data_IF_300328045702
#
_entry.id   IF_300328045702
#
_cell.length_a   1.000
_cell.length_b   1.000
_cell.length_c   1.000
_cell.angle_alpha   90.00
_cell.angle_beta   90.00
_cell.angle_gamma   90.00
#
_symmetry.space_group_name_H-M   'P 1'
#
loop_
_entity.id
_entity.type
_entity.pdbx_description
1 polymer ?
#
# COMPACT_ATOMS: atom_id res chain seq x y z
N UNK A 1 1.23 3.08 23.97
CA UNK A 1 1.31 1.63 24.02
C UNK A 1 2.21 0.74 23.56
N UNK A 2 2.97 -0.10 24.02
CA UNK A 2 4.34 -0.49 23.33
C UNK A 2 4.06 -1.82 23.04
N UNK A 3 4.64 -2.40 21.91
CA UNK A 3 5.03 -3.84 21.67
C UNK A 3 4.55 -5.06 22.48
N UNK A 4 5.75 -4.60 23.68
CA UNK A 4 5.39 -5.70 24.64
C UNK A 4 4.19 -5.83 25.28
N UNK A 5 3.36 -4.75 25.71
CA UNK A 5 2.14 -4.55 26.15
C UNK A 5 0.78 -5.28 25.21
N UNK A 6 0.92 -4.70 24.39
CA UNK A 6 0.15 -5.30 23.29
C UNK A 6 0.24 -6.83 23.29
N UNK A 7 1.54 -7.36 23.27
CA UNK A 7 1.49 -8.66 23.48
C UNK A 7 1.02 -10.11 24.43
N UNK A 8 1.15 -8.94 25.47
CA UNK A 8 0.70 -9.42 27.01
C UNK A 8 -1.09 -9.36 27.33
N UNK A 9 -1.15 -8.33 26.44
CA UNK A 9 -3.03 -8.68 26.15
C UNK A 9 -3.47 -9.93 25.11
N UNK A 10 -2.73 -10.20 24.45
CA UNK A 10 -3.14 -10.85 23.04
C UNK A 10 -2.99 -12.02 24.03
N UNK A 11 -1.77 -12.20 24.68
CA UNK A 11 -1.46 -13.46 25.64
C UNK A 11 -2.45 -14.09 26.71
N UNK A 12 -3.30 -12.93 27.45
CA UNK A 12 -4.36 -13.26 28.17
C UNK A 12 -5.62 -13.63 27.58
N UNK A 13 -5.75 -13.90 26.06
CA UNK A 13 -7.06 -14.06 25.72
C UNK A 13 -6.52 -15.58 24.49
N UNK A 14 -5.60 -15.49 23.86
CA UNK A 14 -4.96 -16.71 23.09
C UNK A 14 -3.60 -16.98 24.06
N UNK A 15 -3.62 -17.94 25.09
CA UNK A 15 -2.54 -18.46 25.55
C UNK A 15 -1.98 -19.35 24.63
N UNK A 16 -2.46 -19.68 23.54
CA UNK A 16 -2.17 -20.73 22.84
C UNK A 16 -1.02 -20.27 21.19
N UNK A 17 -1.39 -18.80 21.30
CA UNK A 17 -0.79 -18.59 19.74
C UNK A 17 1.03 -18.21 20.84
N UNK A 18 1.76 -18.54 20.04
CA UNK A 18 3.36 -18.19 20.03
C UNK A 18 3.30 -16.70 19.43
N UNK A 19 4.76 -16.28 20.24
CA UNK A 19 4.96 -15.00 20.13
C UNK A 19 4.76 -14.55 18.88
N UNK A 20 5.91 -15.26 17.62
CA UNK A 20 6.04 -15.05 16.29
C UNK A 20 4.57 -14.55 15.53
N UNK A 21 3.61 -15.32 15.92
CA UNK A 21 2.45 -14.89 15.36
C UNK A 21 1.60 -13.98 15.46
N UNK A 22 1.82 -13.58 16.73
CA UNK A 22 1.00 -12.21 17.43
C UNK A 22 2.08 -11.01 16.51
N UNK A 23 3.07 -10.95 16.51
CA UNK A 23 4.18 -10.42 15.91
C UNK A 23 3.97 -10.19 14.44
N UNK A 24 3.23 -10.94 13.90
CA UNK A 24 2.75 -11.35 12.34
C UNK A 24 1.78 -10.35 12.20
N UNK A 25 0.79 -10.95 13.07
CA UNK A 25 -0.39 -10.13 12.94
C UNK A 25 -0.28 -8.98 13.32
N UNK A 26 0.42 -8.45 14.40
CA UNK A 26 0.55 -6.89 14.34
C UNK A 26 0.98 -6.37 13.19
N UNK A 27 2.17 -7.14 12.71
CA UNK A 27 2.77 -5.76 11.19
C UNK A 27 1.48 -6.06 10.11
N UNK A 28 0.93 -6.78 9.90
CA UNK A 28 -0.14 -7.48 8.66
C UNK A 28 -1.18 -6.04 9.85
N UNK A 29 -1.87 -6.09 10.58
CA UNK A 29 -2.53 -5.28 10.77
C UNK A 29 -2.27 -3.64 11.38
N UNK A 30 -0.64 -3.52 11.27
CA UNK A 30 -0.45 -1.80 11.07
C UNK A 30 -0.24 -1.51 9.86
N UNK A 31 -0.21 -2.78 8.67
CA UNK A 31 0.07 -2.18 7.16
C UNK A 31 -1.04 -2.17 6.51
N UNK A 32 -2.25 -2.80 6.98
CA UNK A 32 -3.76 -2.47 6.53
C UNK A 32 -3.92 -1.06 7.56
N UNK A 33 -3.42 -1.01 8.65
CA UNK A 33 -4.04 0.33 9.18
C UNK A 33 -3.41 1.61 8.22
N UNK A 34 -1.96 1.42 7.87
CA UNK A 34 -1.84 2.62 7.14
C UNK A 34 -1.74 2.99 5.86
N UNK A 35 -2.25 1.06 4.98
CA UNK A 35 -2.98 1.39 3.99
C UNK A 35 -4.58 2.03 3.86
N UNK A 36 -5.34 1.86 4.61
CA UNK A 36 -6.49 2.37 4.92
C UNK A 36 -6.65 4.03 5.31
N UNK A 37 -5.75 4.28 6.60
CA UNK A 37 -5.69 5.34 6.74
C UNK A 37 -4.94 6.85 5.76
N UNK A 38 -4.00 6.53 4.71
CA UNK A 38 -3.35 6.73 3.76
C UNK A 38 -2.18 7.98 4.90
N UNK A 39 -2.07 7.85 5.85
CA UNK A 39 -1.21 8.38 6.37
C UNK A 39 0.36 8.92 6.18
N UNK A 40 0.71 7.59 5.63
CA UNK A 40 1.91 7.86 4.77
C UNK A 40 1.77 8.43 3.50
N UNK A 41 2.43 9.21 2.48
CA UNK A 41 1.98 10.09 1.29
C UNK A 41 3.25 10.18 0.88
N UNK A 42 3.81 10.05 -0.28
CA UNK A 42 5.59 10.36 -0.75
C UNK A 42 5.05 11.07 -1.89
N UNK A 43 5.35 11.60 -2.86
CA UNK A 43 5.19 12.43 -4.39
C UNK A 43 6.52 11.50 -4.62
N UNK A 44 5.71 11.07 -6.34
CA UNK A 44 7.23 10.13 -6.69
C UNK A 44 7.37 11.22 -8.85
N UNK A 45 8.08 11.20 -9.16
CA UNK A 45 8.36 12.54 -10.25
C UNK A 45 9.08 11.49 -10.98
N UNK A 46 8.92 11.23 -12.63
CA UNK A 46 9.86 10.51 -13.46
C UNK A 46 9.43 11.16 -14.54
N UNK A 47 10.29 10.98 -16.04
CA UNK A 47 10.58 11.46 -17.29
C UNK A 47 9.27 10.77 -18.10
N UNK A 48 8.82 11.27 -19.18
CA UNK A 48 7.71 10.51 -19.93
C UNK A 48 8.83 10.75 -21.29
N UNK A 49 8.32 9.87 -22.03
CA UNK A 49 8.70 9.60 -23.04
C UNK A 49 7.83 9.49 -24.00
N UNK A 50 7.44 10.09 -25.42
CA UNK A 50 7.04 10.06 -26.44
C UNK A 50 6.46 8.79 -26.94
N UNK A 51 5.33 9.05 -27.16
CA UNK A 51 4.73 7.26 -27.76
C UNK A 51 4.71 6.12 -26.46
N UNK A 52 5.22 7.03 -25.41
CA UNK A 52 5.04 5.58 -24.55
C UNK A 52 3.90 5.58 -23.71
N UNK A 53 2.92 4.73 -23.71
CA UNK A 53 1.91 4.45 -22.67
C UNK A 53 1.68 4.14 -21.15
N UNK A 54 2.75 3.22 -20.73
CA UNK A 54 2.79 2.36 -19.60
C UNK A 54 4.16 2.83 -19.16
N UNK A 55 4.22 2.84 -17.78
CA UNK A 55 4.95 3.44 -16.78
C UNK A 55 5.43 2.34 -16.13
N UNK A 56 6.17 1.40 -15.36
CA UNK A 56 6.76 0.96 -14.71
C UNK A 56 6.61 1.37 -13.07
N UNK A 57 5.89 1.04 -12.43
CA UNK A 57 6.29 1.46 -11.24
C UNK A 57 7.06 1.11 -9.86
N UNK A 58 7.70 1.62 -9.12
CA UNK A 58 8.20 0.51 -7.95
C UNK A 58 7.69 -0.02 -7.82
N UNK A 59 8.11 -1.30 -7.17
CA UNK A 59 7.44 -2.17 -6.00
C UNK A 59 6.99 -1.78 -4.90
N UNK A 60 7.48 -0.73 -4.22
CA UNK A 60 7.21 -0.13 -3.04
C UNK A 60 5.80 0.72 -2.58
N UNK A 61 5.22 0.65 -3.96
CA UNK A 61 4.28 1.48 -4.04
C UNK A 61 2.97 0.80 -3.91
N UNK A 62 2.29 1.24 -2.94
CA UNK A 62 1.06 0.33 -2.87
C UNK A 62 -0.40 0.60 -3.29
N UNK A 63 -0.57 2.38 -2.99
CA UNK A 63 -1.83 3.18 -3.72
C UNK A 63 -1.38 3.99 -4.63
N UNK A 64 -2.09 4.36 -5.18
CA UNK A 64 -1.68 5.81 -6.15
C UNK A 64 -2.86 6.54 -5.78
N UNK A 65 -2.65 7.62 -5.03
CA UNK A 65 -3.58 8.53 -4.60
C UNK A 65 -4.27 9.44 -6.01
N UNK A 66 -3.41 10.06 -6.37
CA UNK A 66 -3.57 11.20 -7.56
C UNK A 66 -2.16 11.01 -8.40
N UNK A 67 -2.32 11.96 -9.56
CA UNK A 67 -1.72 11.53 -10.45
C UNK A 67 -1.69 13.04 -11.41
N UNK A 68 -0.23 13.50 -11.33
CA UNK A 68 -0.01 15.17 -12.24
C UNK A 68 0.47 14.63 -13.39
N UNK A 69 -0.07 15.40 -14.43
CA UNK A 69 0.55 15.63 -15.79
C UNK A 69 0.45 16.73 -16.50
N UNK A 70 1.64 16.93 -16.83
CA UNK A 70 1.78 18.59 -17.01
C UNK A 70 0.82 19.85 -17.15
N UNK A 71 1.07 19.46 -15.43
CA UNK A 71 -0.30 20.58 -14.70
C UNK A 71 -1.48 20.45 -14.73
N UNK A 72 -1.98 19.35 -15.50
CA UNK A 72 -2.70 18.31 -15.26
C UNK A 72 -3.06 17.50 -14.64
N UNK A 73 -4.50 17.44 -13.35
CA UNK A 73 -4.24 16.19 -12.88
C UNK A 73 -5.33 15.29 -13.57
N UNK A 74 -4.55 13.76 -13.56
CA UNK A 74 -5.62 12.84 -14.82
C UNK A 74 -6.91 12.24 -13.59
N UNK A 75 -7.90 12.36 -13.67
CA UNK A 75 -9.05 11.75 -13.24
C UNK A 75 -8.39 10.13 -13.65
N UNK A 76 -8.67 9.24 -12.12
CA UNK A 76 -7.93 8.17 -11.89
C UNK A 76 -9.78 7.18 -12.46
N UNK A 77 -9.49 6.16 -13.29
CA UNK A 77 -10.44 5.12 -13.52
C UNK A 77 -11.24 5.89 -14.77
N UNK A 78 -10.46 6.37 -16.00
CA UNK A 78 -11.32 6.64 -17.64
C UNK A 78 -11.70 5.20 -17.89
N UNK A 79 -12.03 4.27 -17.44
CA UNK A 79 -12.42 3.00 -17.56
C UNK A 79 -10.97 1.81 -17.34
N UNK A 80 -11.49 0.05 -17.69
CA UNK A 80 -10.47 -0.50 -17.82
C UNK A 80 -10.21 -0.84 -18.98
N UNK A 81 -8.85 -0.83 -19.23
CA UNK A 81 -8.35 -1.32 -20.63
C UNK A 81 -9.00 -1.92 -21.47
N UNK A 82 -9.66 -1.77 -22.61
CA UNK A 82 -10.61 -2.52 -23.56
C UNK A 82 -9.32 -3.75 -23.69
N UNK A 83 -8.55 -3.62 -24.28
CA UNK A 83 -7.81 -5.11 -24.10
C UNK A 83 -7.00 -5.08 -23.10
N UNK A 84 -6.90 -5.97 -22.60
CA UNK A 84 -5.98 -7.12 -21.60
C UNK A 84 -5.03 -7.75 -22.37
N UNK A 85 -3.43 -7.59 -21.92
CA UNK A 85 -2.67 -8.14 -21.48
C UNK A 85 -1.96 -9.04 -20.86
N UNK A 86 -3.24 -10.16 -20.70
CA UNK A 86 -2.48 -10.81 -19.78
C UNK A 86 -2.04 -11.89 -21.08
N UNK A 87 -0.42 -11.69 -20.90
CA UNK A 87 0.47 -13.45 -21.08
C UNK A 87 0.36 -14.38 -20.40
#
# INVERSE_FOLDING_TARGET
MTQKQMLELVRQHHPEVGETQIRVWFNNALREFCRKTKILKTAYQFTTTADERWYGLPPYIVDIIDVDFDGYDIPRYIGKPIKRDLI
#
